data_IF_219187538401
#
_entry.id   IF_219187538401
#
_cell.length_a   1.000
_cell.length_b   1.000
_cell.length_c   1.000
_cell.angle_alpha   90.00
_cell.angle_beta   90.00
_cell.angle_gamma   90.00
#
_symmetry.space_group_name_H-M   'P 1'
#
loop_
_entity.id
_entity.type
_entity.pdbx_description
1 polymer ?
#
# COMPACT_ATOMS: atom_id res chain seq x y z
N UNK A 1 -40.18 28.30 11.98
CA UNK A 1 -39.28 27.99 10.43
C UNK A 1 -38.40 28.31 9.83
N UNK A 2 -37.70 29.80 10.15
CA UNK A 2 -36.24 29.74 9.35
C UNK A 2 -35.19 28.17 10.76
N UNK A 3 -35.22 28.18 12.03
CA UNK A 3 -34.72 27.30 12.78
C UNK A 3 -35.03 25.72 12.00
N UNK A 4 -35.73 25.37 11.59
CA UNK A 4 -36.45 24.12 11.33
C UNK A 4 -35.46 23.69 10.09
N UNK A 5 -35.08 24.63 9.19
CA UNK A 5 -34.41 24.76 7.67
C UNK A 5 -33.13 24.55 8.06
N UNK A 6 -32.68 25.14 9.14
CA UNK A 6 -30.88 25.58 9.76
C UNK A 6 -30.81 23.51 10.46
N UNK A 7 -31.94 23.30 11.09
CA UNK A 7 -31.82 22.13 11.75
C UNK A 7 -31.70 20.79 10.92
N UNK A 8 -32.55 20.95 10.06
CA UNK A 8 -32.53 20.26 8.38
C UNK A 8 -31.19 19.63 7.67
N UNK A 9 -30.65 21.06 7.78
CA UNK A 9 -29.48 21.08 6.88
C UNK A 9 -27.94 21.17 7.43
N UNK A 10 -27.99 20.65 8.85
CA UNK A 10 -27.06 20.05 9.77
C UNK A 10 -27.01 18.82 9.88
N UNK A 11 -28.50 17.84 10.00
CA UNK A 11 -28.65 16.57 9.73
C UNK A 11 -27.86 16.05 8.42
N UNK A 12 -28.30 17.03 7.23
CA UNK A 12 -27.46 16.42 5.85
C UNK A 12 -26.13 16.32 6.25
N UNK A 13 -25.12 17.06 6.79
CA UNK A 13 -23.81 17.40 6.80
C UNK A 13 -23.11 15.87 7.53
N UNK A 14 -23.98 15.43 8.77
CA UNK A 14 -23.59 14.14 9.38
C UNK A 14 -23.44 13.19 9.02
N UNK A 15 -24.33 12.49 7.52
CA UNK A 15 -24.06 11.26 7.20
C UNK A 15 -23.00 11.27 6.20
N UNK A 16 -23.01 11.89 5.38
CA UNK A 16 -21.32 11.74 4.26
C UNK A 16 -19.94 11.49 5.42
N UNK A 17 -19.73 11.66 6.33
CA UNK A 17 -18.50 11.28 7.42
C UNK A 17 -18.26 9.94 7.68
N UNK A 18 -19.64 9.23 7.15
CA UNK A 18 -19.64 7.55 8.05
C UNK A 18 -19.68 6.69 7.29
N UNK A 19 -19.34 7.25 5.46
CA UNK A 19 -19.29 5.98 5.02
C UNK A 19 -18.23 5.07 4.41
N UNK A 20 -16.97 5.40 5.16
CA UNK A 20 -16.11 4.90 4.75
C UNK A 20 -14.98 4.27 5.94
N UNK A 21 -15.96 3.09 6.40
CA UNK A 21 -15.14 2.34 7.55
C UNK A 21 -14.41 0.68 7.02
N UNK A 22 -12.96 0.61 7.50
CA UNK A 22 -12.14 -0.68 6.62
C UNK A 22 -11.72 -0.67 5.50
N UNK A 23 -11.59 0.81 4.73
CA UNK A 23 -11.06 0.72 3.42
C UNK A 23 -9.60 0.46 3.53
N UNK A 24 -9.02 -0.39 2.55
CA UNK A 24 -7.71 -1.04 2.08
C UNK A 24 -7.12 0.23 2.07
N UNK A 25 -5.66 0.27 2.33
CA UNK A 25 -4.42 1.11 2.69
C UNK A 25 -4.25 1.43 0.68
N UNK A 26 -4.07 2.73 0.39
CA UNK A 26 -3.64 2.73 -0.72
C UNK A 26 -2.41 2.50 -1.19
N UNK A 27 -2.10 1.90 -2.24
CA UNK A 27 -0.55 1.40 -2.54
C UNK A 27 0.46 2.53 -2.14
N UNK A 28 0.33 3.83 -2.62
CA UNK A 28 1.29 5.03 -2.17
C UNK A 28 1.66 5.32 -0.83
N UNK A 29 1.05 4.94 -0.17
CA UNK A 29 0.65 4.61 1.66
C UNK A 29 1.38 3.21 2.23
N UNK A 30 1.71 2.80 1.58
CA UNK A 30 2.44 1.53 1.86
C UNK A 30 3.67 1.54 2.11
N UNK A 31 4.12 1.57 3.06
CA UNK A 31 5.73 2.05 3.09
C UNK A 31 6.30 0.30 3.59
N UNK A 32 7.42 0.56 3.25
CA UNK A 32 8.61 -0.50 3.00
C UNK A 32 9.12 -1.34 4.47
N UNK A 33 8.67 -2.07 4.86
CA UNK A 33 9.31 -3.16 6.31
C UNK A 33 10.23 -3.14 5.77
N UNK A 34 11.03 -2.60 7.68
CA UNK A 34 12.82 -2.70 7.87
C UNK A 34 13.25 -4.21 7.43
N UNK A 35 14.13 -4.19 6.09
CA UNK A 35 14.76 -5.31 5.97
C UNK A 35 16.22 -4.85 6.18
N UNK A 36 17.02 -5.64 6.63
CA UNK A 36 18.55 -5.63 7.06
C UNK A 36 19.35 -5.77 6.01
N UNK A 37 20.01 -4.76 4.90
CA UNK A 37 21.11 -4.54 4.13
C UNK A 37 22.07 -5.86 4.01
N UNK A 38 22.50 -6.15 5.64
CA UNK A 38 23.44 -7.50 5.48
C UNK A 38 22.61 -8.60 5.55
N UNK A 39 21.55 -8.85 4.77
CA UNK A 39 20.80 -10.06 4.05
C UNK A 39 21.62 -10.48 2.79
N UNK A 40 22.08 -9.36 2.21
CA UNK A 40 22.35 -9.08 0.63
C UNK A 40 24.12 -9.03 0.91
N UNK A 41 24.98 -9.24 1.89
CA UNK A 41 26.47 -9.07 2.25
C UNK A 41 27.06 -9.87 1.32
N UNK A 42 26.44 -11.27 1.02
CA UNK A 42 27.02 -12.14 0.12
C UNK A 42 27.12 -12.33 -1.46
N UNK A 43 26.12 -11.35 -1.70
CA UNK A 43 25.63 -11.27 -3.37
C UNK A 43 26.72 -10.38 -3.84
N UNK A 44 27.00 -10.55 -4.98
CA UNK A 44 27.66 -10.01 -6.03
C UNK A 44 26.62 -8.95 -6.82
N UNK A 45 27.02 -7.52 -7.57
CA UNK A 45 26.27 -6.70 -8.35
C UNK A 45 25.45 -7.15 -9.02
N UNK A 46 25.76 -8.14 -10.28
CA UNK A 46 24.76 -8.79 -10.89
C UNK A 46 23.90 -9.52 -10.31
N UNK A 47 24.07 -10.24 -9.34
CA UNK A 47 22.61 -11.15 -8.29
C UNK A 47 21.87 -10.03 -7.62
N UNK A 48 22.25 -8.76 -6.99
CA UNK A 48 21.53 -8.13 -6.25
C UNK A 48 20.70 -7.04 -8.10
N UNK A 49 21.38 -6.77 -9.12
CA UNK A 49 20.72 -5.98 -9.99
C UNK A 49 19.52 -7.10 -10.60
N UNK A 50 19.69 -8.20 -10.31
CA UNK A 50 18.63 -9.54 -10.74
C UNK A 50 17.99 -9.25 -9.63
N UNK A 51 17.90 -9.12 -8.42
CA UNK A 51 17.01 -9.55 -7.24
C UNK A 51 16.35 -7.51 -7.42
N UNK A 52 16.66 -6.86 -7.41
CA UNK A 52 16.30 -5.43 -7.73
C UNK A 52 15.08 -5.46 -9.44
N UNK A 53 15.37 -6.04 -10.22
CA UNK A 53 14.33 -6.56 -11.65
C UNK A 53 13.31 -7.39 -11.26
N UNK A 54 13.50 -8.53 -10.21
CA UNK A 54 12.22 -9.16 -9.55
C UNK A 54 11.76 -8.97 -8.59
N UNK A 55 12.03 -7.82 -7.85
CA UNK A 55 11.41 -7.32 -6.37
C UNK A 55 10.65 -6.24 -7.21
N UNK A 56 10.97 -5.51 -8.81
CA UNK A 56 10.24 -4.50 -9.05
C UNK A 56 8.82 -5.04 -9.66
N UNK A 57 9.43 -5.71 -10.39
CA UNK A 57 7.97 -6.97 -11.13
C UNK A 57 7.24 -7.25 -10.01
N UNK A 58 7.49 -7.47 -8.97
CA UNK A 58 6.55 -7.93 -7.75
C UNK A 58 5.76 -7.09 -7.14
N UNK A 59 6.40 -5.81 -7.01
CA UNK A 59 5.87 -4.72 -6.17
C UNK A 59 4.67 -4.29 -7.50
N UNK A 60 5.23 -4.00 -8.48
CA UNK A 60 3.73 -3.59 -9.60
C UNK A 60 2.84 -4.46 -9.59
N UNK A 61 3.23 -5.97 -9.86
CA UNK A 61 1.93 -6.91 -9.18
C UNK A 61 1.16 -6.99 -8.05
N UNK A 62 2.20 -6.63 -6.99
CA UNK A 62 1.16 -6.34 -5.52
C UNK A 62 0.40 -4.76 -5.66
N UNK A 63 0.90 -3.57 -6.38
CA UNK A 63 0.45 -2.66 -6.48
C UNK A 63 -1.26 -3.11 -7.45
N UNK A 64 -1.04 -3.60 -8.00
CA UNK A 64 -2.34 -3.61 -9.00
C UNK A 64 -3.15 -4.79 -8.05
N UNK A 65 -3.17 -5.72 -7.61
CA UNK A 65 -3.63 -6.71 -6.86
C UNK A 65 -4.37 -5.61 -5.39
N UNK A 66 -3.23 -4.72 -4.28
CA UNK A 66 -4.01 -3.72 -3.92
C UNK A 66 -5.29 -2.80 -4.37
N UNK A 67 -4.71 -2.38 -5.43
CA UNK A 67 -5.69 -1.39 -6.82
C UNK A 67 -6.92 -2.24 -6.89
N UNK A 68 -7.21 -3.39 -6.69
CA UNK A 68 -8.38 -4.29 -6.94
C UNK A 68 -9.10 -4.50 -6.04
N UNK A 69 -8.28 -4.55 -4.66
CA UNK A 69 -8.70 -4.57 -3.49
C UNK A 69 -9.47 -3.58 -3.05
N UNK A 70 -9.25 -1.99 -3.62
CA UNK A 70 -9.73 -0.98 -3.44
C UNK A 70 -11.34 -0.92 -4.12
N UNK A 71 -11.23 -1.13 -5.62
CA UNK A 71 -12.36 -1.25 -6.19
C UNK A 71 -13.42 -2.65 -5.62
N UNK A 72 -12.47 -3.07 -5.17
CA UNK A 72 -13.85 -4.36 -4.73
C UNK A 72 -14.59 -3.91 -3.14
N UNK A 73 -13.86 -3.24 -2.53
CA UNK A 73 -14.31 -2.40 -0.94
C UNK A 73 -15.12 -0.94 -1.25
N UNK A 74 -14.65 -0.65 -2.16
CA UNK A 74 -15.49 0.36 -2.92
C UNK A 74 -17.00 0.18 -3.19
N UNK A 75 -17.31 -0.65 -3.95
CA UNK A 75 -17.82 -1.74 -4.03
C UNK A 75 -19.00 -2.32 -3.03
N UNK A 76 -18.25 -2.89 -2.37
CA UNK A 76 -18.84 -3.16 -0.71
C UNK A 76 -19.17 -2.27 0.04
N UNK A 77 -18.12 -1.42 0.28
CA UNK A 77 -18.45 0.11 1.25
C UNK A 77 -20.22 0.65 0.88
N UNK A 78 -20.41 0.49 -0.70
CA UNK A 78 -21.71 1.38 -1.52
C UNK A 78 -22.47 0.35 -0.81
N UNK A 79 -22.90 -0.76 -0.66
CA UNK A 79 -23.80 -1.25 -0.49
C UNK A 79 -23.80 -1.92 0.81
N UNK A 80 -22.90 -2.27 2.28
CA UNK A 80 -22.97 -2.62 3.15
C UNK A 80 -22.10 -1.54 4.16
N UNK A 81 -22.00 -0.51 3.40
CA UNK A 81 -20.81 0.55 4.59
C UNK A 81 -19.65 0.71 5.19
N UNK A 82 -19.11 -0.83 5.06
CA UNK A 82 -17.65 -0.66 5.39
C UNK A 82 -16.87 -1.67 3.97
N UNK A 83 -15.33 -1.42 3.87
CA UNK A 83 -14.75 -2.15 2.88
C UNK A 83 -14.21 -3.21 3.51
N UNK A 84 -13.65 -4.45 2.69
CA UNK A 84 -12.84 -5.27 3.29
C UNK A 84 -11.39 -5.21 3.97
N UNK A 85 -11.30 -4.07 4.01
CA UNK A 85 -9.75 -3.75 4.76
C UNK A 85 -8.48 -4.29 4.19
N UNK A 86 -7.29 -4.51 4.43
CA UNK A 86 -6.38 -4.58 4.27
C UNK A 86 -5.72 -6.30 3.92
N UNK A 87 -5.28 -6.88 3.24
CA UNK A 87 -5.73 -8.29 3.12
C UNK A 87 -3.83 -8.72 2.84
N UNK A 88 -3.23 -9.57 2.38
CA UNK A 88 -2.18 -10.13 2.17
C UNK A 88 -1.31 -9.08 1.60
N UNK A 89 -1.74 -8.95 0.19
CA UNK A 89 -1.47 -7.85 -0.78
C UNK A 89 -0.64 -6.64 -0.14
N UNK A 90 -0.86 -6.26 0.68
CA UNK A 90 -0.53 -4.81 1.66
C UNK A 90 0.89 -5.24 2.27
N UNK A 91 0.77 -6.41 3.24
CA UNK A 91 1.89 -7.03 3.81
C UNK A 91 3.02 -7.10 2.96
N UNK A 92 2.47 -8.02 1.98
CA UNK A 92 3.44 -8.32 0.79
C UNK A 92 4.12 -7.29 0.39
N UNK A 93 3.43 -6.25 -0.29
CA UNK A 93 3.74 -4.98 -0.67
C UNK A 93 4.89 -4.24 0.35
N UNK A 94 4.68 -3.77 2.04
CA UNK A 94 5.45 -4.10 3.13
C UNK A 94 7.05 -4.22 2.53
N UNK A 95 6.65 -5.39 2.44
CA UNK A 95 7.92 -6.50 2.78
C UNK A 95 8.82 -6.36 1.11
N UNK A 96 8.44 -6.45 0.24
CA UNK A 96 9.02 -6.63 -0.85
C UNK A 96 9.69 -5.15 -1.37
N UNK A 97 8.89 -3.91 -0.37
CA UNK A 97 9.47 -2.38 -0.71
C UNK A 97 10.86 -2.31 0.64
N UNK A 98 10.40 -2.97 1.71
CA UNK A 98 11.40 -3.56 2.64
C UNK A 98 13.02 -3.94 1.68
N UNK A 99 12.69 -5.25 1.40
CA UNK A 99 13.45 -6.22 0.45
C UNK A 99 14.01 -5.18 -0.61
N UNK A 100 13.20 -4.50 -1.24
CA UNK A 100 14.25 -3.88 -2.70
C UNK A 100 15.04 -2.41 -1.95
N UNK A 101 14.34 -1.71 -1.00
CA UNK A 101 15.26 -1.01 -0.36
C UNK A 101 16.71 -1.37 0.38
N UNK A 102 16.07 -2.46 0.76
CA UNK A 102 17.89 -3.39 1.89
C UNK A 102 18.91 -3.92 0.48
N UNK A 103 18.16 -4.14 -0.92
CA UNK A 103 19.19 -4.31 -1.74
C UNK A 103 19.70 -3.67 -2.32
N UNK A 104 19.18 -1.96 -2.60
CA UNK A 104 19.75 -0.89 -3.02
C UNK A 104 20.90 -0.16 -2.09
N UNK A 105 20.68 -0.34 -0.98
CA UNK A 105 21.34 -0.23 0.03
C UNK A 105 22.58 -1.16 -0.12
N UNK A 106 22.67 -1.99 -0.20
CA UNK A 106 23.62 -3.34 -0.35
C UNK A 106 24.93 -3.06 -1.56
N UNK A 107 23.71 -2.27 -2.69
CA UNK A 107 24.62 -2.23 -3.79
C UNK A 107 25.32 -0.74 -3.61
N UNK A 108 24.81 -0.04 -3.13
CA UNK A 108 25.69 1.43 -2.49
C UNK A 108 26.96 0.91 -1.85
N UNK A 109 26.49 0.31 -0.92
CA UNK A 109 27.77 -0.56 -0.22
C UNK A 109 29.06 -1.04 -0.82
N UNK A 110 28.74 -1.61 -2.16
CA UNK A 110 29.48 -2.50 -2.80
C UNK A 110 30.37 -1.86 -4.04
N UNK A 111 29.37 -0.33 -4.19
CA UNK A 111 29.37 0.61 -5.25
C UNK A 111 28.78 0.10 -6.43
N UNK A 112 27.98 -0.89 -6.58
CA UNK A 112 27.62 -1.27 -8.11
C UNK A 112 26.84 -0.06 -8.58
N UNK A 113 27.07 -0.25 -9.78
CA UNK A 113 25.75 0.35 -10.57
C UNK A 113 24.63 0.28 -10.64
N UNK A 114 23.97 1.09 -10.76
CA UNK A 114 22.54 1.10 -11.09
C UNK A 114 21.96 1.43 -12.20
#
# INVERSE_FOLDING_TARGET
MKILKMVVLILGVGVIAGCATNMPTPPAQITGAYVSPMKYDGADCGALANEVSSLARRENALVAAQGQRIKTSETQAFWYGYGTGDGVEAAELANVRGEREAVMNAMGKKGCKS
#
